data_IF_405304403645
#
_entry.id   IF_405304403645
#
_cell.length_a   1.000
_cell.length_b   1.000
_cell.length_c   1.000
_cell.angle_alpha   90.00
_cell.angle_beta   90.00
_cell.angle_gamma   90.00
#
_symmetry.space_group_name_H-M   'P 1'
#
loop_
_entity.id
_entity.type
_entity.pdbx_description
1 polymer ?
#
# COMPACT_ATOMS: atom_id res chain seq x y z
N UNK A 1 24.37 -63.86 -7.90
CA UNK A 1 24.85 -64.78 -8.95
C UNK A 1 25.61 -63.56 -10.04
N UNK A 2 26.99 -63.50 -9.66
CA UNK A 2 27.96 -62.81 -10.75
C UNK A 2 28.01 -61.32 -11.08
N UNK A 3 28.25 -60.77 -10.73
CA UNK A 3 29.99 -60.31 -10.46
C UNK A 3 30.20 -60.14 -12.40
N UNK A 4 30.80 -59.25 -12.39
CA UNK A 4 32.36 -58.96 -13.16
C UNK A 4 33.09 -57.36 -13.71
N UNK A 5 33.36 -56.62 -12.59
CA UNK A 5 34.95 -56.36 -13.11
C UNK A 5 35.42 -55.81 -13.86
N UNK A 6 35.35 -54.18 -14.15
CA UNK A 6 36.68 -53.22 -14.28
C UNK A 6 37.48 -53.03 -15.06
N UNK A 7 37.77 -52.18 -16.05
CA UNK A 7 39.32 -51.78 -16.27
C UNK A 7 39.26 -50.41 -16.62
N UNK A 8 40.19 -50.13 -15.82
CA UNK A 8 41.39 -48.88 -16.14
C UNK A 8 42.23 -48.93 -17.15
N UNK A 9 42.34 -47.64 -17.45
CA UNK A 9 43.74 -47.65 -18.16
C UNK A 9 44.07 -46.00 -18.41
N UNK A 10 45.30 -46.19 -17.86
CA UNK A 10 45.88 -44.96 -17.50
C UNK A 10 46.79 -44.52 -19.13
N UNK A 11 47.78 -43.14 -18.59
CA UNK A 11 48.61 -43.05 -19.56
C UNK A 11 48.36 -42.10 -21.07
N UNK A 12 48.84 -41.33 -21.31
CA UNK A 12 50.02 -40.85 -21.64
C UNK A 12 50.32 -39.29 -21.72
N UNK A 13 51.37 -38.86 -21.50
CA UNK A 13 51.83 -37.38 -21.52
C UNK A 13 52.59 -37.54 -22.44
N UNK A 14 52.59 -36.18 -23.11
CA UNK A 14 53.64 -35.73 -24.00
C UNK A 14 53.86 -33.85 -24.06
N UNK A 15 55.13 -33.66 -23.52
CA UNK A 15 55.63 -32.40 -23.62
C UNK A 15 55.99 -31.69 -25.18
N UNK A 16 55.27 -31.00 -24.82
CA UNK A 16 56.43 -30.17 -26.47
C UNK A 16 56.18 -28.49 -26.45
N UNK A 17 57.92 -28.20 -25.84
CA UNK A 17 57.96 -26.92 -25.84
C UNK A 17 58.53 -26.88 -27.33
N UNK A 18 58.73 -25.06 -27.25
CA UNK A 18 59.37 -24.26 -28.64
C UNK A 18 58.57 -23.78 -29.71
N UNK A 19 57.89 -22.39 -29.80
CA UNK A 19 59.06 -21.45 -29.88
C UNK A 19 58.66 -20.04 -29.62
N UNK A 20 59.37 -19.17 -29.03
CA UNK A 20 59.40 -18.18 -28.79
C UNK A 20 59.89 -17.26 -30.01
N UNK A 21 58.66 -16.38 -30.78
CA UNK A 21 58.97 -15.39 -32.41
C UNK A 21 58.40 -13.84 -31.39
N UNK A 22 59.62 -13.57 -31.11
CA UNK A 22 59.37 -12.27 -30.91
C UNK A 22 58.52 -11.54 -32.27
N UNK A 23 57.47 -10.84 -31.98
CA UNK A 23 56.84 -9.80 -32.84
C UNK A 23 55.71 -8.86 -31.97
N UNK A 24 57.44 -7.38 -31.97
CA UNK A 24 56.66 -6.41 -31.17
C UNK A 24 55.31 -5.63 -32.07
N UNK A 25 54.19 -5.87 -31.53
CA UNK A 25 52.92 -5.20 -32.60
C UNK A 25 52.30 -4.48 -31.34
N UNK A 26 52.51 -3.07 -31.75
CA UNK A 26 52.08 -1.87 -31.41
C UNK A 26 50.66 -1.76 -30.47
N UNK A 27 50.94 -2.07 -29.13
CA UNK A 27 49.34 -1.51 -27.84
C UNK A 27 48.94 -0.41 -28.67
N UNK A 28 47.55 -0.61 -29.19
CA UNK A 28 46.63 0.19 -29.66
C UNK A 28 46.47 0.20 -28.36
N UNK A 29 46.25 1.53 -27.56
CA UNK A 29 45.67 1.88 -26.23
C UNK A 29 44.51 2.11 -26.93
N UNK A 30 43.84 1.01 -26.81
CA UNK A 30 42.19 1.02 -26.61
C UNK A 30 41.73 1.72 -25.22
N UNK A 31 41.95 2.83 -24.77
CA UNK A 31 41.63 3.49 -23.55
C UNK A 31 39.93 2.91 -23.75
N UNK A 32 39.64 1.89 -22.89
CA UNK A 32 38.69 1.45 -22.99
C UNK A 32 37.78 2.82 -21.75
N UNK A 33 37.47 3.51 -22.30
CA UNK A 33 36.60 4.53 -21.13
C UNK A 33 35.62 3.61 -20.33
N UNK A 34 36.66 4.11 -19.00
CA UNK A 34 36.20 3.48 -17.47
C UNK A 34 34.94 4.11 -17.71
N UNK A 35 33.24 3.76 -17.87
CA UNK A 35 32.24 4.34 -17.57
C UNK A 35 32.03 3.98 -16.65
N UNK A 36 32.20 5.03 -15.50
CA UNK A 36 31.54 5.65 -14.50
C UNK A 36 30.49 4.37 -13.77
N UNK A 37 30.93 4.02 -13.00
CA UNK A 37 29.84 3.31 -11.95
C UNK A 37 28.43 4.06 -11.78
N UNK A 38 27.42 3.63 -12.55
CA UNK A 38 25.67 4.06 -12.28
C UNK A 38 26.40 4.76 -10.64
N UNK A 39 26.20 5.92 -10.28
CA UNK A 39 25.37 6.61 -9.39
C UNK A 39 24.33 6.01 -8.44
N UNK A 40 24.46 5.43 -7.46
CA UNK A 40 23.10 5.00 -6.38
C UNK A 40 23.11 6.16 -5.64
N UNK A 41 21.29 6.25 -5.96
CA UNK A 41 20.76 7.59 -5.15
C UNK A 41 19.53 7.60 -4.86
N UNK A 42 18.89 8.50 -3.95
CA UNK A 42 17.59 8.62 -3.79
C UNK A 42 16.90 7.95 -5.40
N UNK A 43 16.13 7.54 -5.73
CA UNK A 43 14.83 7.32 -7.13
C UNK A 43 13.66 7.39 -6.81
N UNK A 44 13.19 6.88 -5.57
CA UNK A 44 11.61 7.33 -5.24
C UNK A 44 11.66 7.69 -3.95
N UNK A 45 10.70 8.28 -3.63
CA UNK A 45 9.80 8.73 -2.47
C UNK A 45 8.80 9.03 -2.15
N UNK A 46 8.23 8.56 -0.71
CA UNK A 46 6.63 8.48 -0.97
C UNK A 46 6.45 8.58 0.80
N UNK A 47 5.23 9.45 0.76
CA UNK A 47 4.82 9.32 2.31
C UNK A 47 3.60 9.07 2.82
N UNK A 48 2.70 8.89 3.48
CA UNK A 48 1.32 9.32 4.24
C UNK A 48 1.06 9.50 5.47
N UNK A 49 0.36 10.63 6.10
CA UNK A 49 -0.35 10.90 6.99
C UNK A 49 -1.06 9.78 7.90
N UNK A 50 -0.69 9.75 9.13
CA UNK A 50 -1.38 8.85 9.90
C UNK A 50 -1.11 9.88 11.60
N UNK A 51 -0.61 10.88 11.62
CA UNK A 51 -0.94 11.16 12.87
C UNK A 51 -1.73 11.62 14.06
N UNK A 52 -3.24 11.07 13.39
CA UNK A 52 -4.48 11.16 14.16
C UNK A 52 -4.63 10.35 14.53
N UNK A 53 -4.00 9.26 14.50
CA UNK A 53 -4.57 7.62 14.54
C UNK A 53 -4.02 7.53 16.32
N UNK A 54 -4.55 6.87 16.66
CA UNK A 54 -4.63 6.32 17.95
C UNK A 54 -3.95 5.21 18.02
N UNK A 55 -3.22 4.85 19.23
CA UNK A 55 -1.42 4.71 19.82
C UNK A 55 -1.73 3.04 19.04
N UNK A 56 -2.53 2.36 19.78
CA UNK A 56 -2.41 0.84 18.80
C UNK A 56 -2.37 0.81 17.35
N UNK A 57 -2.84 2.12 16.63
CA UNK A 57 -2.27 2.02 15.09
C UNK A 57 -1.54 2.26 14.79
N UNK A 58 -0.88 3.30 15.46
CA UNK A 58 1.03 4.12 15.71
C UNK A 58 1.43 2.52 15.77
N UNK A 59 1.51 1.96 16.95
CA UNK A 59 2.41 0.97 16.65
C UNK A 59 2.78 -0.01 15.84
N UNK A 60 1.22 -0.89 15.35
CA UNK A 60 1.51 -1.48 14.42
C UNK A 60 1.98 -0.78 12.97
N UNK A 61 1.77 0.59 12.92
CA UNK A 61 2.21 0.75 11.67
C UNK A 61 3.85 0.90 11.98
N UNK A 62 4.71 1.21 13.07
CA UNK A 62 5.66 1.43 13.41
C UNK A 62 6.30 -0.16 13.05
N UNK A 63 5.52 -1.22 13.77
CA UNK A 63 6.27 -2.67 13.78
C UNK A 63 6.05 -3.27 12.18
N UNK A 64 5.36 -2.94 11.54
CA UNK A 64 5.13 -3.21 10.33
C UNK A 64 6.54 -2.13 9.10
N UNK A 65 6.59 -0.94 9.56
CA UNK A 65 8.06 -0.58 9.05
C UNK A 65 8.96 -1.02 9.51
N UNK A 66 9.40 -1.54 10.78
CA UNK A 66 10.46 -1.93 11.18
C UNK A 66 10.85 -3.30 10.76
N UNK A 67 9.84 -4.51 9.88
CA UNK A 67 10.09 -5.23 9.17
C UNK A 67 10.76 -4.86 8.03
N UNK A 68 10.56 -4.18 7.34
CA UNK A 68 10.73 -3.68 5.80
C UNK A 68 11.76 -2.77 5.80
N UNK A 69 12.08 -1.96 6.93
CA UNK A 69 13.21 -0.86 6.70
C UNK A 69 14.58 -1.31 6.29
N UNK A 70 15.46 -1.14 5.36
CA UNK A 70 16.57 -1.58 5.00
C UNK A 70 16.73 -2.51 4.27
N UNK A 71 15.41 -3.32 3.71
CA UNK A 71 15.46 -4.04 2.88
C UNK A 71 16.43 -3.84 1.60
N UNK A 72 17.16 -5.13 1.15
CA UNK A 72 18.07 -4.88 -0.48
C UNK A 72 17.15 -5.60 -1.09
N UNK A 73 16.89 -5.92 -2.38
CA UNK A 73 16.34 -6.41 -3.57
C UNK A 73 17.16 -6.80 -4.69
N UNK A 74 17.95 -7.55 -4.93
CA UNK A 74 18.91 -8.05 -6.25
C UNK A 74 18.09 -7.74 -7.94
N UNK A 75 18.46 -7.46 -8.47
CA UNK A 75 18.07 -7.70 -9.81
C UNK A 75 17.33 -8.99 -9.41
N UNK A 76 15.85 -8.76 -10.42
CA UNK A 76 14.70 -10.06 -10.70
C UNK A 76 14.76 -10.82 -9.15
N UNK A 77 14.42 -10.22 -8.55
CA UNK A 77 14.27 -10.32 -6.98
C UNK A 77 13.28 -10.06 -6.75
N UNK A 78 12.02 -10.89 -6.37
CA UNK A 78 10.48 -10.47 -5.82
C UNK A 78 10.21 -10.20 -4.31
N UNK A 79 9.81 -9.06 -4.10
CA UNK A 79 9.17 -8.84 -3.01
C UNK A 79 7.81 -9.27 -2.55
N UNK A 80 7.71 -9.92 -1.10
CA UNK A 80 6.32 -10.01 -0.59
C UNK A 80 6.02 -9.33 0.43
N UNK A 81 5.11 -8.40 0.54
CA UNK A 81 4.53 -8.16 2.13
C UNK A 81 3.84 -9.02 2.79
N UNK A 82 3.68 -9.94 2.79
CA UNK A 82 2.74 -11.13 3.36
C UNK A 82 4.18 -11.74 4.09
N UNK A 83 5.37 -12.00 3.31
CA UNK A 83 6.11 -13.14 3.66
C UNK A 83 6.91 -12.00 4.91
N UNK A 84 7.49 -11.27 4.70
CA UNK A 84 8.15 -9.72 4.83
C UNK A 84 7.57 -9.45 6.30
N UNK A 85 6.34 -8.86 6.30
CA UNK A 85 5.55 -8.44 7.64
C UNK A 85 5.23 -9.87 8.29
N UNK A 86 4.74 -11.17 7.74
CA UNK A 86 4.67 -11.76 8.14
C UNK A 86 2.59 -11.75 8.98
N UNK A 87 2.18 -12.90 9.67
CA UNK A 87 0.81 -12.48 10.13
C UNK A 87 0.90 -11.58 10.55
N UNK A 88 -0.31 -10.69 10.77
CA UNK A 88 -0.86 -9.65 11.90
C UNK A 88 -1.84 -10.42 12.89
N UNK A 89 -0.76 -10.86 14.28
CA UNK A 89 -1.60 -11.80 14.92
C UNK A 89 -0.87 -10.95 16.51
N UNK A 90 -1.85 -11.00 17.84
CA UNK A 90 -1.06 -10.71 18.74
C UNK A 90 -0.27 -11.06 19.54
N UNK A 91 -0.04 -12.44 19.07
CA UNK A 91 1.52 -13.30 19.75
C UNK A 91 2.56 -12.41 18.92
N UNK A 92 2.58 -11.72 17.86
CA UNK A 92 3.72 -11.11 16.91
C UNK A 92 3.54 -9.95 17.17
N UNK A 93 2.83 -9.36 18.18
CA UNK A 93 3.47 -7.70 18.88
C UNK A 93 1.84 -6.96 17.87
N UNK A 94 1.23 -7.69 17.48
CA UNK A 94 0.04 -6.65 16.33
C UNK A 94 -0.48 -6.42 17.70
N UNK A 95 -1.45 -5.17 17.84
CA UNK A 95 -2.60 -4.44 18.33
C UNK A 95 -3.91 -4.42 18.00
N UNK A 96 -4.61 -4.35 18.87
CA UNK A 96 -6.20 -4.48 17.80
C UNK A 96 -6.57 -2.69 17.73
N UNK A 97 -7.20 -2.48 16.61
CA UNK A 97 -7.50 -0.99 16.14
C UNK A 97 -7.86 -1.10 14.98
N UNK A 98 -8.56 -0.31 14.37
CA UNK A 98 -9.54 0.01 13.57
C UNK A 98 -8.65 -0.56 12.06
N UNK A 99 -9.92 -1.61 11.42
CA UNK A 99 -9.98 -2.06 9.99
C UNK A 99 -10.62 -1.89 9.04
N UNK A 100 -10.40 -2.28 8.02
CA UNK A 100 -11.61 -2.21 6.98
C UNK A 100 -11.81 -3.88 6.93
N UNK A 101 -13.35 -4.29 6.92
CA UNK A 101 -13.64 -5.64 6.92
C UNK A 101 -14.86 -5.65 6.23
N UNK A 102 -15.28 -6.29 5.28
CA UNK A 102 -16.37 -6.36 4.66
C UNK A 102 -17.51 -4.97 3.81
N UNK A 103 -16.50 -3.82 3.72
CA UNK A 103 -16.98 -2.48 3.64
C UNK A 103 -17.76 -2.52 4.72
N UNK A 104 -16.74 -2.69 6.08
CA UNK A 104 -16.90 -1.70 7.25
C UNK A 104 -15.56 -1.83 8.13
N UNK A 105 -15.98 -0.28 9.18
CA UNK A 105 -14.74 -0.08 10.09
C UNK A 105 -15.09 -0.79 11.25
N UNK A 106 -14.61 -1.83 10.88
CA UNK A 106 -14.09 -2.66 12.59
C UNK A 106 -13.22 -3.28 13.70
N UNK A 107 -13.05 -3.20 14.58
CA UNK A 107 -11.79 -3.26 15.51
C UNK A 107 -11.13 -4.59 15.12
N UNK A 108 -9.98 -5.11 14.66
CA UNK A 108 -9.40 -5.97 14.57
C UNK A 108 -7.92 -5.75 14.52
N UNK A 109 -7.32 -7.10 14.36
CA UNK A 109 -5.99 -6.75 15.28
C UNK A 109 -4.84 -6.52 13.73
N UNK A 110 -4.17 -5.87 13.86
CA UNK A 110 -3.23 -4.88 13.04
C UNK A 110 -3.32 -3.96 12.10
N UNK A 111 -4.81 -3.30 12.70
CA UNK A 111 -5.18 -2.05 11.81
C UNK A 111 -3.91 -1.32 11.63
N UNK A 112 -3.88 -0.06 10.62
CA UNK A 112 -2.98 0.59 10.04
C UNK A 112 -1.68 -0.25 9.26
N UNK A 113 -1.27 -1.47 8.73
CA UNK A 113 -0.61 -2.17 8.37
C UNK A 113 -1.06 -2.21 6.78
N UNK A 114 -1.98 -1.93 6.21
CA UNK A 114 -2.30 -1.23 4.74
C UNK A 114 -2.05 0.02 4.38
N UNK A 115 -1.62 0.97 5.62
CA UNK A 115 -1.13 2.12 5.12
C UNK A 115 0.36 2.01 4.66
N UNK A 116 1.12 1.05 5.35
CA UNK A 116 2.00 0.95 5.25
C UNK A 116 2.54 0.28 3.90
N UNK A 117 1.38 -0.74 3.65
CA UNK A 117 2.03 -1.31 2.00
C UNK A 117 1.68 -0.17 0.96
N UNK A 118 0.49 0.42 1.46
CA UNK A 118 0.10 1.50 0.26
C UNK A 118 1.38 2.79 0.19
N UNK A 119 2.04 2.58 1.41
CA UNK A 119 3.10 3.76 1.12
C UNK A 119 3.88 3.52 0.27
N UNK A 120 4.43 2.18 0.76
CA UNK A 120 5.43 0.91 -0.31
C UNK A 120 5.41 0.44 -1.48
N UNK A 121 3.83 0.84 -1.81
CA UNK A 121 3.65 0.54 -3.10
C UNK A 121 3.78 2.00 -4.01
N UNK A 122 3.06 2.88 -3.50
CA UNK A 122 3.87 4.16 -4.45
C UNK A 122 5.06 4.90 -4.67
N UNK A 123 6.30 4.23 -3.30
CA UNK A 123 7.43 4.43 -3.52
C UNK A 123 7.99 3.50 -5.12
N UNK A 124 7.32 2.29 -4.91
CA UNK A 124 7.40 1.16 -6.00
C UNK A 124 7.08 1.77 -7.01
N UNK A 125 6.05 1.93 -7.03
CA UNK A 125 5.33 2.71 -8.34
C UNK A 125 6.59 4.00 -9.53
N UNK A 126 6.63 4.92 -8.24
CA UNK A 126 7.72 5.99 -8.68
C UNK A 126 9.11 6.23 -8.69
N UNK A 127 9.79 4.22 -8.44
CA UNK A 127 10.69 3.89 -8.71
C UNK A 127 11.15 3.04 -10.40
N UNK A 128 9.61 2.96 -10.80
CA UNK A 128 9.67 2.23 -12.05
C UNK A 128 10.25 0.57 -11.81
N UNK A 129 9.85 0.05 -10.77
CA UNK A 129 9.92 -1.48 -10.12
C UNK A 129 8.44 -2.23 -10.33
N UNK A 130 8.72 -3.29 -10.98
CA UNK A 130 7.08 -4.15 -11.63
C UNK A 130 6.58 -4.55 -10.57
N UNK A 131 5.40 -4.27 -10.23
CA UNK A 131 4.03 -4.70 -9.23
C UNK A 131 3.85 -6.19 -9.91
N UNK A 132 3.75 -7.04 -9.20
CA UNK A 132 3.12 -8.43 -9.83
C UNK A 132 1.81 -8.60 -9.14
N UNK A 133 1.46 -8.08 -7.77
CA UNK A 133 0.06 -8.54 -7.32
C UNK A 133 -0.03 -7.09 -6.35
N UNK A 134 -1.05 -6.35 -6.62
CA UNK A 134 -1.92 -5.47 -5.71
C UNK A 134 -3.03 -5.72 -5.72
N UNK A 135 -3.84 -5.34 -4.64
CA UNK A 135 -5.21 -5.20 -4.71
C UNK A 135 -6.07 -3.65 -4.01
N UNK A 136 -6.94 -2.90 -5.06
CA UNK A 136 -7.48 -2.01 -4.04
C UNK A 136 -8.17 -2.56 -2.62
N UNK A 137 -8.39 -1.74 -1.16
CA UNK A 137 -9.72 -1.60 -0.53
C UNK A 137 -11.07 -1.57 -0.69
N UNK A 138 -12.00 -2.35 -0.53
CA UNK A 138 -13.70 -2.36 -0.83
C UNK A 138 -13.71 -0.82 -0.76
N UNK A 139 -13.25 -0.28 0.02
CA UNK A 139 -14.22 0.99 0.50
C UNK A 139 -12.46 2.42 -0.23
N UNK A 140 -12.93 3.47 -0.49
CA UNK A 140 -11.60 5.05 -0.45
C UNK A 140 -10.91 4.83 0.57
N UNK A 141 -9.89 4.79 0.70
CA UNK A 141 -9.21 5.25 1.82
C UNK A 141 -8.67 6.75 1.77
N UNK A 142 -8.65 7.60 3.33
CA UNK A 142 -8.63 8.96 3.33
C UNK A 142 -7.16 9.29 2.92
N UNK A 143 -5.59 8.54 3.21
CA UNK A 143 -4.34 8.77 3.32
C UNK A 143 -3.74 8.76 1.50
N UNK A 144 -4.57 8.35 0.69
CA UNK A 144 -4.01 8.25 -0.49
C UNK A 144 -4.82 8.30 -2.15
N UNK A 145 -4.61 8.88 -3.02
CA UNK A 145 -5.62 8.98 -3.92
C UNK A 145 -6.20 7.82 -4.46
N UNK A 146 -7.93 7.51 -4.88
CA UNK A 146 -8.72 5.85 -5.64
C UNK A 146 -7.15 5.87 -6.41
N UNK A 147 -7.47 4.09 -6.74
CA UNK A 147 -6.32 3.43 -7.31
C UNK A 147 -4.64 3.49 -7.09
N UNK A 148 -4.25 4.12 -6.15
CA UNK A 148 -3.21 4.17 -5.66
C UNK A 148 -2.81 3.38 -4.16
N UNK A 149 -4.32 2.69 -3.83
CA UNK A 149 -4.05 1.73 -2.47
C UNK A 149 -3.36 0.59 -2.51
N UNK A 150 -2.72 -0.05 -1.34
CA UNK A 150 -2.46 -1.69 -1.76
C UNK A 150 -2.93 -2.02 -0.58
N UNK A 151 -4.04 -3.11 -0.58
CA UNK A 151 -4.53 -3.54 0.55
C UNK A 151 -4.11 -4.62 0.77
N UNK A 152 -3.62 -5.48 2.00
CA UNK A 152 -2.86 -6.70 2.56
C UNK A 152 -3.88 -7.04 3.63
N UNK A 153 -4.01 -8.91 3.59
CA UNK A 153 -4.48 -9.57 4.16
C UNK A 153 -4.25 -10.54 4.12
N UNK A 154 -4.75 -11.81 4.75
CA UNK A 154 -4.38 -12.58 4.87
C UNK A 154 -4.54 -13.81 3.33
N UNK A 155 -5.36 -13.41 2.81
CA UNK A 155 -5.58 -13.88 1.26
C UNK A 155 -5.18 -12.78 0.26
N UNK A 156 -4.70 -11.56 0.42
CA UNK A 156 -4.82 -10.59 -0.32
C UNK A 156 -2.72 -10.10 0.54
N UNK A 157 -2.19 -10.25 -0.85
CA UNK A 157 -1.05 -9.54 -0.78
C UNK A 157 -0.22 -8.29 -1.75
N UNK A 158 0.43 -7.60 -1.55
CA UNK A 158 1.38 -6.94 -2.67
C UNK A 158 2.54 -7.40 -2.39
N UNK A 159 2.69 -7.59 -4.22
CA UNK A 159 4.53 -7.81 -4.32
C UNK A 159 4.78 -6.99 -5.76
N UNK A 160 6.04 -6.91 -5.71
CA UNK A 160 6.95 -6.45 -6.72
C UNK A 160 8.05 -6.76 -7.21
N UNK A 161 8.66 -6.73 -8.42
CA UNK A 161 10.19 -7.10 -8.53
C UNK A 161 11.22 -6.01 -9.16
N UNK A 162 12.11 -6.38 -8.38
CA UNK A 162 12.88 -5.51 -8.82
C UNK A 162 13.51 -5.38 -10.47
N UNK A 163 12.83 -4.71 -11.53
CA UNK A 163 12.99 -5.13 -12.75
C UNK A 163 14.05 -4.06 -13.02
N UNK A 164 15.10 -3.72 -12.18
CA UNK A 164 16.13 -2.93 -12.39
C UNK A 164 17.47 -3.51 -12.55
N UNK A 165 18.19 -2.99 -13.33
CA UNK A 165 19.53 -3.74 -13.71
C UNK A 165 20.66 -3.54 -12.26
N UNK A 166 20.35 -2.84 -11.45
CA UNK A 166 20.56 -3.13 -9.99
C UNK A 166 20.06 -3.06 -8.81
N UNK A 167 20.81 -3.67 -7.69
CA UNK A 167 19.82 -3.74 -6.59
C UNK A 167 19.66 -2.67 -5.59
N UNK A 168 18.55 -2.41 -5.41
CA UNK A 168 17.53 -1.65 -4.74
C UNK A 168 17.71 -1.62 -3.23
N UNK A 169 17.65 -0.51 -2.37
CA UNK A 169 17.07 -0.36 -1.13
C UNK A 169 15.90 0.09 -0.85
N UNK A 170 15.53 -0.28 0.00
CA UNK A 170 13.56 0.22 0.41
C UNK A 170 14.17 1.16 1.80
N UNK A 171 14.12 1.99 2.29
CA UNK A 171 14.30 2.58 3.72
C UNK A 171 12.77 3.04 3.62
N UNK A 172 12.21 2.55 5.18
CA UNK A 172 10.90 3.18 5.45
C UNK A 172 11.35 3.39 7.01
N UNK A 173 10.85 4.80 7.00
CA UNK A 173 10.64 5.10 8.68
C UNK A 173 8.90 5.22 8.75
N UNK A 174 8.73 5.85 10.24
CA UNK A 174 7.74 5.64 10.82
C UNK A 174 7.59 6.87 12.33
N UNK A 175 7.72 8.06 12.22
CA UNK A 175 7.69 9.48 13.22
C UNK A 175 6.36 9.41 14.08
N UNK A 176 5.53 8.48 13.82
CA UNK A 176 4.33 9.02 14.98
C UNK A 176 3.81 10.09 13.59
N UNK A 177 3.82 10.82 12.94
CA UNK A 177 2.92 11.64 12.13
C UNK A 177 2.88 10.84 10.66
N UNK A 178 3.95 10.54 9.98
CA UNK A 178 3.82 10.14 8.89
C UNK A 178 4.48 8.36 8.75
N UNK A 179 4.26 8.20 7.90
CA UNK A 179 4.93 7.14 7.09
C UNK A 179 5.39 6.90 5.65
N UNK A 180 6.93 7.34 5.35
CA UNK A 180 7.66 7.37 4.44
C UNK A 180 8.46 6.63 4.03
N UNK A 181 8.51 5.69 2.64
CA UNK A 181 8.87 5.16 1.90
C UNK A 181 10.22 6.03 0.92
N UNK A 182 11.35 5.77 1.04
CA UNK A 182 12.83 5.70 0.02
C UNK A 182 13.31 4.95 -0.40
N UNK A 183 12.93 4.70 -2.02
CA UNK A 183 13.95 3.97 -2.72
C UNK A 183 15.22 4.15 -3.13
N UNK A 184 16.19 3.47 -2.53
CA UNK A 184 17.71 3.71 -3.56
C UNK A 184 18.13 2.87 -4.77
N UNK A 185 18.43 3.34 -5.41
CA UNK A 185 19.22 2.42 -6.27
C UNK A 185 19.45 3.32 -7.72
N UNK A 186 19.82 3.02 -8.77
CA UNK A 186 20.11 3.39 -9.74
C UNK A 186 19.04 4.32 -10.72
N UNK A 187 19.49 5.77 -10.83
CA UNK A 187 18.24 6.50 -11.10
C UNK A 187 17.84 6.49 -12.51
N UNK A 188 16.44 5.66 -12.77
CA UNK A 188 15.94 5.49 -14.05
C UNK A 188 14.96 6.41 -14.26
N UNK A 189 13.90 6.51 -15.04
CA UNK A 189 13.03 7.33 -15.65
C UNK A 189 11.96 8.45 -14.34
N UNK A 190 11.98 9.75 -14.88
CA UNK A 190 11.12 10.32 -14.23
C UNK A 190 9.44 9.47 -14.17
N UNK A 191 9.04 9.83 -13.09
CA UNK A 191 7.47 8.87 -13.27
C UNK A 191 6.39 10.16 -11.94
N UNK A 192 5.56 9.93 -12.27
CA UNK A 192 4.78 10.78 -12.06
C UNK A 192 3.02 9.85 -12.00
N UNK A 193 2.21 9.97 -10.99
CA UNK A 193 0.78 9.41 -10.77
C UNK A 193 -0.36 10.39 -10.99
N UNK A 194 -1.46 9.87 -11.92
CA UNK A 194 -2.27 10.60 -11.85
C UNK A 194 -4.06 9.60 -11.44
N UNK A 195 -4.68 10.13 -10.31
CA UNK A 195 -5.62 9.41 -10.63
C UNK A 195 -7.04 10.04 -11.11
N UNK A 196 -8.02 9.47 -11.40
CA UNK A 196 -9.25 9.66 -12.00
C UNK A 196 -10.39 8.93 -12.02
N UNK A 197 -11.27 9.82 -11.47
CA UNK A 197 -12.45 9.44 -10.82
C UNK A 197 -13.44 9.41 -11.82
N UNK A 198 -13.94 8.30 -12.52
CA UNK A 198 -14.49 8.21 -13.83
C UNK A 198 -15.94 8.16 -13.27
N UNK A 199 -16.47 7.50 -11.90
CA UNK A 199 -17.91 7.56 -11.67
C UNK A 199 -17.89 8.18 -10.05
N UNK A 200 -19.15 8.38 -9.48
CA UNK A 200 -19.32 8.31 -8.57
C UNK A 200 -20.38 7.54 -7.99
N UNK A 201 -21.15 7.00 -7.07
CA UNK A 201 -22.02 5.77 -7.05
C UNK A 201 -22.47 6.22 -5.45
N UNK A 202 -23.47 7.17 -5.70
CA UNK A 202 -24.51 7.89 -4.49
C UNK A 202 -24.67 6.58 -3.35
N UNK A 203 -24.90 6.52 -1.78
CA UNK A 203 -25.20 5.82 -1.16
C UNK A 203 -26.79 6.03 -0.60
N UNK A 204 -27.26 4.75 -1.04
CA UNK A 204 -28.78 4.53 -0.37
C UNK A 204 -28.53 4.87 1.08
N UNK A 205 -29.90 5.73 1.45
CA UNK A 205 -30.37 5.88 2.85
C UNK A 205 -31.23 4.64 3.39
N UNK A 206 -30.59 3.83 4.42
CA UNK A 206 -31.38 2.68 4.81
C UNK A 206 -32.28 3.74 6.48
N UNK A 207 -33.33 2.96 7.01
CA UNK A 207 -34.33 3.41 7.88
C UNK A 207 -34.20 2.42 8.97
N UNK A 208 -33.94 2.23 10.25
CA UNK A 208 -34.09 1.32 11.21
C UNK A 208 -35.19 2.26 12.14
N UNK A 209 -36.14 0.92 12.72
CA UNK A 209 -36.99 1.75 13.84
C UNK A 209 -36.05 1.29 14.76
N UNK A 210 -36.47 2.52 15.61
CA UNK A 210 -35.70 2.40 17.33
C UNK A 210 -36.58 2.59 18.40
N UNK A 211 -36.92 1.79 19.09
CA UNK A 211 -37.78 1.90 20.17
C UNK A 211 -37.57 2.78 21.54
N UNK A 212 -36.62 3.05 21.56
CA UNK A 212 -35.52 4.06 22.66
C UNK A 212 -35.95 5.82 21.94
N UNK A 213 -36.07 5.77 20.72
CA UNK A 213 -36.56 7.20 20.25
C UNK A 213 -37.81 7.62 20.28
N UNK A 214 -38.45 9.06 20.30
CA UNK A 214 -40.00 9.15 20.16
C UNK A 214 -40.39 9.16 19.07
N UNK A 215 -41.85 8.62 18.43
CA UNK A 215 -42.29 8.79 17.44
C UNK A 215 -41.87 10.47 16.55
N UNK A 216 -41.67 10.35 15.39
CA UNK A 216 -40.85 11.17 14.64
C UNK A 216 -39.78 12.15 15.06
N UNK A 217 -38.87 11.21 15.93
CA UNK A 217 -37.26 11.52 16.08
C UNK A 217 -36.89 10.91 14.79
N UNK A 218 -36.00 11.53 14.48
CA UNK A 218 -34.62 10.81 13.68
C UNK A 218 -33.36 10.89 14.07
N UNK A 219 -32.14 10.13 13.84
CA UNK A 219 -31.10 9.95 14.43
C UNK A 219 -30.43 9.41 13.44
N UNK A 220 -29.34 10.49 13.02
CA UNK A 220 -28.20 10.09 11.96
C UNK A 220 -27.02 8.87 12.67
N UNK A 221 -27.10 7.42 12.61
CA UNK A 221 -26.58 6.41 13.27
C UNK A 221 -25.25 6.54 12.20
N UNK A 222 -25.30 6.51 11.24
CA UNK A 222 -23.96 6.38 9.52
C UNK A 222 -24.72 7.06 9.10
N UNK A 223 -23.32 8.27 8.95
CA UNK A 223 -23.97 9.36 7.50
C UNK A 223 -23.19 8.36 6.25
N UNK A 224 -22.75 7.20 6.35
CA UNK A 224 -22.95 6.41 5.02
C UNK A 224 -21.59 7.48 4.04
N UNK A 225 -21.49 6.53 2.84
CA UNK A 225 -20.20 7.85 1.91
C UNK A 225 -20.61 6.93 0.79
N UNK A 226 -20.26 7.94 0.05
CA UNK A 226 -20.48 7.65 -1.61
C UNK A 226 -19.01 6.65 -2.15
N UNK A 227 -19.62 5.59 -3.10
CA UNK A 227 -18.38 5.02 -3.46
C UNK A 227 -18.00 5.62 -5.04
N UNK A 228 -17.51 5.03 -5.74
CA UNK A 228 -17.09 5.41 -6.73
C UNK A 228 -15.70 4.57 -7.50
N UNK A 229 -15.99 4.70 -8.79
CA UNK A 229 -14.83 3.87 -9.80
C UNK A 229 -13.78 4.73 -10.19
N UNK A 230 -12.95 4.28 -10.25
CA UNK A 230 -11.10 5.40 -10.87
C UNK A 230 -10.36 4.61 -11.59
N UNK A 231 -9.47 5.35 -12.06
CA UNK A 231 -8.24 5.01 -12.31
C UNK A 231 -7.07 5.42 -12.24
N UNK A 232 -5.93 4.39 -12.02
CA UNK A 232 -5.06 4.79 -11.87
C UNK A 232 -3.80 5.31 -13.39
N UNK A 233 -3.12 6.26 -13.49
CA UNK A 233 -2.08 6.34 -14.29
C UNK A 233 -0.56 6.48 -14.15
N UNK A 234 0.13 5.89 -14.28
CA UNK A 234 1.64 6.20 -14.67
C UNK A 234 1.84 7.04 -15.73
N UNK A 235 2.49 8.17 -15.53
CA UNK A 235 2.97 9.01 -16.36
C UNK A 235 4.61 9.10 -16.50
N UNK A 236 5.29 9.15 -17.64
CA UNK A 236 6.61 9.03 -18.00
C UNK A 236 6.98 9.96 -18.75
N UNK A 237 8.23 10.48 -18.31
CA UNK A 237 8.51 11.92 -18.58
C UNK A 237 10.10 11.48 -19.13
N UNK A 238 10.31 11.76 -20.37
CA UNK A 238 11.07 12.02 -21.03
C UNK A 238 11.25 12.25 -22.46
N UNK A 239 12.46 11.98 -23.05
CA UNK A 239 12.84 13.17 -24.33
C UNK A 239 12.28 14.18 -24.72
N UNK A 240 11.47 15.21 -23.90
CA UNK A 240 10.30 15.84 -24.18
C UNK A 240 8.70 15.50 -24.39
N UNK A 241 8.52 14.23 -24.00
CA UNK A 241 7.40 13.58 -24.22
C UNK A 241 6.72 12.99 -22.99
N UNK A 242 5.49 13.47 -22.53
CA UNK A 242 5.19 12.63 -21.70
C UNK A 242 3.86 10.99 -22.35
N UNK A 243 4.55 10.27 -21.68
CA UNK A 243 3.80 9.15 -21.64
C UNK A 243 2.41 8.08 -21.02
N UNK A 244 1.20 8.29 -20.81
CA UNK A 244 0.74 8.02 -20.09
C UNK A 244 0.35 6.59 -20.31
N UNK A 245 0.54 5.74 -19.00
CA UNK A 245 0.17 4.82 -18.78
C UNK A 245 -1.06 4.09 -18.00
N UNK A 246 -2.12 3.44 -18.36
CA UNK A 246 -3.32 3.15 -17.16
C UNK A 246 -2.89 2.00 -16.52
N UNK A 247 -2.49 1.81 -15.25
CA UNK A 247 -2.16 0.63 -14.42
C UNK A 247 -3.27 0.11 -13.77
N UNK A 248 -4.20 0.48 -13.59
CA UNK A 248 -5.25 -0.27 -13.10
C UNK A 248 -6.82 0.64 -12.85
N UNK A 249 -7.73 0.06 -12.93
CA UNK A 249 -9.34 -0.03 -12.77
C UNK A 249 -9.90 0.07 -11.38
N UNK A 250 -10.52 0.46 -10.55
CA UNK A 250 -10.81 0.04 -9.37
C UNK A 250 -12.29 0.31 -9.08
N UNK A 251 -13.50 0.04 -8.15
CA UNK A 251 -14.44 -0.29 -7.91
C UNK A 251 -14.25 0.20 -6.12
N UNK A 252 -14.92 0.93 -5.49
CA UNK A 252 -15.04 1.09 -4.23
C UNK A 252 -16.36 1.48 -4.00
N UNK A 253 -16.82 -0.08 -3.11
CA UNK A 253 -18.61 -0.09 -2.74
C UNK A 253 -19.07 1.76 -2.08
N UNK A 254 -20.07 2.13 -2.32
CA UNK A 254 -21.18 2.67 -0.99
C UNK A 254 -20.94 2.26 0.01
N UNK A 255 -21.07 3.28 1.21
CA UNK A 255 -21.72 2.68 2.68
C UNK A 255 -23.30 3.31 2.72
N UNK A 256 -23.80 2.64 3.03
CA UNK A 256 -25.35 3.38 3.61
C UNK A 256 -25.07 4.39 4.48
N UNK A 257 -25.87 5.72 4.00
CA UNK A 257 -26.44 6.08 5.23
C UNK A 257 -27.22 5.02 6.63
N UNK A 258 -27.13 4.93 7.74
CA UNK A 258 -28.37 4.87 8.69
C UNK A 258 -28.66 5.87 9.40
N UNK A 259 -30.41 5.24 9.06
CA UNK A 259 -31.28 6.65 9.90
C UNK A 259 -31.82 6.01 10.98
N UNK A 260 -31.63 5.85 12.10
CA UNK A 260 -32.63 5.46 13.21
C UNK A 260 -34.16 6.51 13.20
N UNK A 261 -35.47 5.83 13.42
CA UNK A 261 -36.47 6.50 13.39
C UNK A 261 -37.03 5.75 15.02
N UNK A 262 -37.54 6.99 15.59
CA UNK A 262 -38.25 6.95 17.23
C UNK A 262 -39.41 6.02 16.61
N UNK A 263 -39.72 4.95 17.14
CA UNK A 263 -41.00 4.30 17.51
C UNK A 263 -42.12 4.19 18.85
N UNK A 264 -41.03 5.09 19.93
CA UNK A 264 -41.66 4.89 21.24
C UNK A 264 -42.73 5.82 21.39
N UNK A 265 -44.06 5.44 21.64
CA UNK A 265 -45.14 6.56 21.58
C UNK A 265 -44.88 8.16 22.88
N UNK A 266 -45.06 9.00 22.02
CA UNK A 266 -45.51 10.38 23.22
C UNK A 266 -46.41 10.05 24.16
N UNK A 267 -45.76 9.86 25.40
CA UNK A 267 -46.97 9.98 27.11
C UNK A 267 -47.60 11.12 26.05
N UNK A 268 -49.12 10.81 27.07
CA UNK A 268 -50.07 12.30 26.92
C UNK A 268 -49.91 13.40 28.05
N UNK A 269 -48.97 13.36 28.40
CA UNK A 269 -48.51 13.75 29.53
C UNK A 269 -47.35 14.84 29.98
N UNK A 270 -46.36 14.76 28.79
CA UNK A 270 -45.10 15.33 29.02
C UNK A 270 -45.37 16.77 28.13
N UNK A 271 -46.01 16.98 27.46
CA UNK A 271 -46.31 18.64 26.31
C UNK A 271 -47.67 19.27 26.92
N UNK A 272 -47.56 19.32 28.15
CA UNK A 272 -48.17 20.77 28.29
C UNK A 272 -47.47 21.88 28.67
N UNK A 273 -46.77 22.98 28.14
CA UNK A 273 -45.93 23.61 28.84
C UNK A 273 -47.23 24.97 29.38
N UNK A 274 -46.90 25.01 30.74
CA UNK A 274 -47.87 25.66 31.78
C UNK A 274 -47.91 26.89 31.10
N UNK A 275 -48.84 27.18 30.58
CA UNK A 275 -49.38 29.13 29.90
C UNK A 275 -49.90 29.32 31.48
N UNK A 276 -48.86 29.71 32.00
CA UNK A 276 -49.49 30.73 33.23
C UNK A 276 -50.44 31.95 32.94
N UNK A 277 -51.73 31.44 33.52
CA UNK A 277 -52.89 32.63 33.56
C UNK A 277 -52.44 33.51 34.31
N UNK A 278 -52.09 35.05 33.63
CA UNK A 278 -51.47 36.29 33.99
C UNK A 278 -52.78 36.72 34.23
N UNK A 279 -53.47 36.18 35.42
CA UNK A 279 -54.69 37.07 35.31
C UNK A 279 -54.01 38.50 36.30
N UNK A 280 -53.71 39.43 35.77
CA UNK A 280 -53.38 40.54 36.69
C UNK A 280 -54.57 41.44 36.16
N UNK A 281 -56.03 41.64 36.81
CA UNK A 281 -56.59 42.59 37.00
C UNK A 281 -56.38 43.88 38.07
N UNK A 282 -55.95 44.79 37.45
CA UNK A 282 -55.54 45.64 37.89
C UNK A 282 -56.91 46.42 38.89
N UNK A 283 -56.95 47.10 40.26
CA UNK A 283 -57.55 47.98 40.66
C UNK A 283 -56.71 49.63 40.71
#
# INVERSE_FOLDING_TARGET
>A
MRFIFVKKTLLSTLLTLFIVCCMSSVFDDNSVARGESPKVGLIASFYTYYGDSGENRKHNVALAVSKIDGLVLAPEEEFSFNDVVGPRREERGFKRAYIIQDGQFVEGVGGGVCQVSTTLYNAVLLADLTVTRVQAHSLPVGYVAPSFDAMVSSGSDFRFVNTLSAPVTIKMSADGKYVKCDVYGVAGRKISRRSETIEILECETIYRDDDTLLFGQEVVEDSGANGLRSRGYLQYEGGGKVVTRLIRTDFYAPQPKVVLRGTKPMSPTEDIPNMGENTNLGG
#
